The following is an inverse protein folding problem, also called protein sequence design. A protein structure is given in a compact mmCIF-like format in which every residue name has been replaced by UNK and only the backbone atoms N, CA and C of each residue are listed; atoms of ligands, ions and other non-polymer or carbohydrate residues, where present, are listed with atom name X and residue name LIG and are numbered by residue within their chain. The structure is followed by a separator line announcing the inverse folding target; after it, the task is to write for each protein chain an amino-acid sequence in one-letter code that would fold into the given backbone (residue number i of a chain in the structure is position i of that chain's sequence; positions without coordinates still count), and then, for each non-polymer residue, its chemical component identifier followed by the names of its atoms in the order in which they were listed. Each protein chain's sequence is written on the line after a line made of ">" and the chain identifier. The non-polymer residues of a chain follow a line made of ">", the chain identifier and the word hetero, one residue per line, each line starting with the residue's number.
data_IF_047441317811
#
_entry.id   IF_047441317811
#
_cell.length_a   1.000
_cell.length_b   1.000
_cell.length_c   1.000
_cell.angle_alpha   90.00
_cell.angle_beta   90.00
_cell.angle_gamma   90.00
#
_symmetry.space_group_name_H-M   'P 1'
#
loop_
_entity.id
_entity.type
_entity.pdbx_description
1 polymer ?
#
# COMPACT_ATOMS: atom_id res chain seq x y z
N UNK A 1 -26.26 45.49 -18.08
CA UNK A 1 -25.44 45.95 -16.96
C UNK A 1 -25.06 45.17 -15.58
N UNK A 2 -26.22 44.57 -15.47
CA UNK A 2 -26.01 43.86 -14.02
C UNK A 2 -25.78 42.38 -14.36
N UNK A 3 -25.89 41.54 -15.64
CA UNK A 3 -25.47 40.46 -15.68
C UNK A 3 -23.92 40.52 -16.15
N UNK A 4 -23.56 41.30 -16.32
CA UNK A 4 -22.16 41.62 -17.14
C UNK A 4 -21.39 41.55 -15.61
N UNK A 5 -21.63 42.35 -14.39
CA UNK A 5 -20.79 42.50 -13.47
C UNK A 5 -21.07 41.67 -13.09
N UNK A 6 -22.33 41.04 -12.52
CA UNK A 6 -22.11 39.52 -11.83
C UNK A 6 -21.15 38.29 -12.46
N UNK A 7 -20.89 38.51 -14.27
CA UNK A 7 -20.38 37.24 -14.60
C UNK A 7 -18.67 37.58 -14.39
N UNK A 8 -18.48 38.86 -14.51
CA UNK A 8 -16.79 39.13 -14.34
C UNK A 8 -16.62 39.23 -12.62
N UNK A 9 -17.42 39.50 -11.64
CA UNK A 9 -17.53 39.48 -10.69
C UNK A 9 -17.41 37.60 -10.47
N UNK A 10 -17.69 36.71 -11.05
CA UNK A 10 -17.68 36.02 -10.69
C UNK A 10 -16.19 34.94 -10.85
N UNK A 11 -15.80 35.09 -12.54
CA UNK A 11 -14.94 35.01 -13.03
C UNK A 11 -13.47 35.72 -12.29
N UNK A 12 -13.66 36.69 -11.82
CA UNK A 12 -12.70 37.25 -10.97
C UNK A 12 -12.33 36.45 -9.71
N UNK A 13 -13.46 36.06 -9.19
CA UNK A 13 -13.57 35.12 -8.06
C UNK A 13 -13.24 33.77 -8.25
N UNK A 14 -13.30 33.19 -9.60
CA UNK A 14 -12.75 31.67 -9.55
C UNK A 14 -11.28 32.12 -9.91
N UNK A 15 -10.90 33.02 -10.69
CA UNK A 15 -9.72 33.03 -11.09
C UNK A 15 -8.77 32.93 -9.73
N UNK A 16 -9.29 34.03 -9.12
CA UNK A 16 -8.72 34.41 -7.61
C UNK A 16 -8.76 33.10 -6.38
N UNK A 17 -9.34 32.39 -6.59
CA UNK A 17 -9.68 31.05 -6.07
C UNK A 17 -8.90 30.33 -6.66
N UNK A 18 -9.10 29.49 -7.43
CA UNK A 18 -7.94 28.91 -8.28
C UNK A 18 -6.77 29.34 -7.88
N UNK A 19 -6.26 30.47 -8.31
CA UNK A 19 -4.75 31.01 -7.99
C UNK A 19 -4.11 30.94 -6.65
N UNK A 20 -5.04 30.87 -5.76
CA UNK A 20 -4.67 31.06 -4.20
C UNK A 20 -4.63 28.90 -4.11
N UNK A 21 -4.97 28.22 -4.52
CA UNK A 21 -5.40 27.26 -4.09
C UNK A 21 -4.55 26.66 -4.91
N UNK A 22 -3.97 26.63 -6.07
CA UNK A 22 -3.09 26.16 -7.38
C UNK A 22 -1.80 26.19 -6.94
N UNK A 23 -0.91 25.55 -6.27
CA UNK A 23 0.49 25.20 -6.16
C UNK A 23 1.00 25.25 -7.94
N UNK A 24 1.22 26.09 -7.75
CA UNK A 24 2.38 26.14 -9.26
C UNK A 24 3.64 25.27 -9.22
N UNK A 25 3.49 24.36 -10.51
CA UNK A 25 4.22 23.30 -10.63
C UNK A 25 5.92 23.93 -10.16
N UNK A 26 7.15 22.96 -9.73
CA UNK A 26 8.22 23.45 -10.33
C UNK A 26 8.70 24.28 -11.44
N UNK A 27 8.26 24.17 -12.46
CA UNK A 27 8.84 24.29 -13.89
C UNK A 27 7.38 25.27 -14.40
N UNK A 28 6.73 25.72 -13.62
CA UNK A 28 6.28 27.29 -13.69
C UNK A 28 6.78 28.23 -12.75
N UNK A 29 7.00 27.82 -11.89
CA UNK A 29 7.73 28.33 -10.55
C UNK A 29 9.11 29.19 -10.88
N UNK A 30 9.73 28.36 -11.58
CA UNK A 30 11.44 29.01 -12.29
C UNK A 30 11.09 29.52 -13.24
N UNK A 31 10.32 29.60 -14.71
CA UNK A 31 10.29 30.23 -15.73
C UNK A 31 9.10 31.96 -14.58
N UNK A 32 8.15 32.00 -13.72
CA UNK A 32 7.46 32.80 -13.20
C UNK A 32 8.84 33.61 -12.41
N UNK A 33 9.57 32.91 -11.61
CA UNK A 33 10.77 33.73 -11.29
C UNK A 33 11.55 34.43 -11.95
N UNK A 34 12.26 33.72 -13.16
CA UNK A 34 13.20 33.85 -14.66
C UNK A 34 12.08 35.19 -15.22
N UNK A 35 10.92 35.30 -14.97
CA UNK A 35 10.28 36.99 -16.10
C UNK A 35 10.48 37.99 -14.60
N UNK A 36 9.85 37.58 -13.43
CA UNK A 36 9.66 38.63 -12.21
C UNK A 36 11.09 39.13 -11.77
N UNK A 37 11.94 38.12 -12.12
CA UNK A 37 13.14 38.91 -11.38
C UNK A 37 14.04 39.30 -12.86
N UNK A 38 13.79 39.19 -14.29
CA UNK A 38 14.17 39.75 -14.96
C UNK A 38 13.28 41.43 -15.13
N UNK A 39 12.71 41.72 -14.27
CA UNK A 39 12.36 43.08 -14.25
C UNK A 39 12.16 43.80 -12.66
N UNK A 40 12.85 42.45 -11.61
CA UNK A 40 13.41 43.37 -10.36
C UNK A 40 15.32 43.77 -10.39
N UNK A 41 15.78 43.01 -11.20
CA UNK A 41 17.27 43.32 -11.90
C UNK A 41 17.31 43.84 -12.60
N UNK A 42 16.72 45.10 -13.16
CA UNK A 42 17.11 46.79 -13.47
C UNK A 42 16.98 47.75 -12.46
N UNK A 43 16.92 47.23 -11.14
CA UNK A 43 17.04 48.48 -10.10
C UNK A 43 18.09 47.91 -8.87
N UNK A 44 18.91 46.81 -9.23
CA UNK A 44 19.80 46.98 -8.17
C UNK A 44 21.70 46.57 -8.90
N UNK A 45 22.48 47.50 -9.05
CA UNK A 45 23.78 47.70 -9.41
C UNK A 45 24.33 46.45 -9.03
N UNK A 46 24.23 45.39 -10.55
CA UNK A 46 25.51 44.39 -10.18
C UNK A 46 25.96 44.80 -11.74
N UNK A 47 27.33 45.43 -11.98
CA UNK A 47 27.21 46.51 -13.10
C UNK A 47 27.68 44.61 -14.09
N UNK A 48 27.04 44.68 -15.16
CA UNK A 48 26.71 43.78 -16.23
C UNK A 48 28.47 43.86 -16.63
N UNK A 49 28.89 42.51 -16.46
CA UNK A 49 30.43 42.25 -17.07
C UNK A 49 30.45 41.68 -17.93
N UNK A 50 29.14 41.81 -19.24
CA UNK A 50 29.10 41.79 -20.81
C UNK A 50 29.41 42.90 -21.72
N UNK A 51 30.04 43.99 -21.27
CA UNK A 51 30.70 44.72 -22.24
C UNK A 51 31.69 45.03 -21.69
N UNK A 52 32.52 44.43 -22.88
CA UNK A 52 33.92 45.11 -23.15
C UNK A 52 34.20 45.50 -24.39
N UNK A 53 34.26 46.60 -24.19
CA UNK A 53 34.59 47.16 -25.58
C UNK A 53 35.03 49.11 -25.08
N UNK A 54 35.85 49.57 -26.34
CA UNK A 54 35.72 50.57 -25.86
C UNK A 54 35.08 51.64 -26.61
N UNK A 55 34.02 52.24 -26.37
CA UNK A 55 32.56 53.68 -27.15
C UNK A 55 33.22 54.76 -26.77
N UNK A 56 33.17 55.79 -27.33
CA UNK A 56 33.20 57.19 -27.37
C UNK A 56 32.33 57.49 -26.68
N UNK A 57 32.55 58.31 -26.00
CA UNK A 57 30.82 59.28 -25.07
C UNK A 57 30.55 60.12 -26.51
N UNK A 58 31.09 61.04 -27.72
CA UNK A 58 30.30 61.38 -28.43
C UNK A 58 29.73 60.92 -29.82
N UNK A 59 30.47 59.43 -29.67
CA UNK A 59 29.46 58.76 -30.70
C UNK A 59 28.49 58.20 -30.18
N UNK A 60 28.40 57.87 -28.97
CA UNK A 60 27.33 57.27 -28.14
C UNK A 60 26.03 58.55 -28.24
N UNK A 61 26.83 59.69 -28.11
CA UNK A 61 25.85 60.94 -27.87
C UNK A 61 25.02 61.15 -29.30
N UNK A 62 26.03 60.93 -30.43
CA UNK A 62 25.70 61.29 -31.51
C UNK A 62 24.58 60.68 -32.04
N UNK A 63 24.90 59.26 -31.56
CA UNK A 63 23.78 57.63 -31.96
C UNK A 63 22.87 58.30 -31.38
N UNK A 64 22.85 58.28 -29.67
CA UNK A 64 21.26 58.67 -29.67
C UNK A 64 20.61 59.71 -30.12
N UNK A 65 20.92 61.25 -30.40
CA UNK A 65 20.77 62.42 -30.94
C UNK A 65 19.79 61.33 -32.18
N UNK A 66 20.30 60.78 -32.93
CA UNK A 66 19.63 61.09 -34.47
C UNK A 66 18.14 59.83 -34.40
N UNK A 67 18.20 59.07 -33.05
CA UNK A 67 16.63 58.56 -32.70
C UNK A 67 15.91 59.46 -31.53
N UNK A 68 16.37 60.13 -30.59
CA UNK A 68 15.83 60.58 -29.47
C UNK A 68 16.04 62.20 -29.82
N UNK A 69 16.30 63.04 -30.38
CA UNK A 69 16.88 64.16 -30.74
C UNK A 69 18.20 64.92 -29.79
N UNK A 70 18.44 65.78 -30.68
CA UNK A 70 19.91 66.55 -29.54
C UNK A 70 19.92 66.96 -28.35
N UNK A 71 18.50 67.56 -28.32
CA UNK A 71 18.70 68.12 -26.72
C UNK A 71 18.17 66.96 -26.32
N UNK A 72 17.24 66.27 -26.12
CA UNK A 72 17.22 64.78 -25.44
C UNK A 72 18.15 63.62 -24.73
N UNK A 73 18.92 63.65 -26.14
CA UNK A 73 20.39 63.21 -25.74
C UNK A 73 21.66 63.78 -24.62
N UNK A 74 21.41 65.43 -25.18
CA UNK A 74 21.66 65.90 -24.21
C UNK A 74 21.44 65.97 -22.41
N UNK A 75 20.13 66.39 -22.41
CA UNK A 75 19.77 65.50 -21.14
C UNK A 75 20.21 64.59 -20.23
N UNK A 76 19.71 63.12 -21.27
CA UNK A 76 20.36 61.77 -20.63
C UNK A 76 21.65 62.00 -20.22
N UNK A 77 22.71 62.28 -21.29
CA UNK A 77 24.09 62.45 -20.79
C UNK A 77 24.02 62.81 -19.60
N UNK A 78 23.30 64.16 -19.15
CA UNK A 78 23.60 65.20 -18.38
C UNK A 78 22.96 64.50 -17.08
N UNK A 79 21.70 63.99 -16.88
CA UNK A 79 21.31 63.33 -15.97
C UNK A 79 22.05 61.96 -15.36
N UNK A 80 22.57 61.17 -16.21
CA UNK A 80 23.39 60.15 -16.23
C UNK A 80 24.90 60.48 -15.58
N UNK A 81 25.48 62.12 -16.10
CA UNK A 81 26.45 62.43 -15.65
C UNK A 81 26.22 62.79 -13.98
N UNK A 82 25.29 63.93 -13.79
CA UNK A 82 24.87 64.05 -12.30
C UNK A 82 24.30 62.73 -11.69
N UNK A 83 24.39 61.84 -11.67
CA UNK A 83 24.11 60.58 -11.13
C UNK A 83 25.41 59.66 -10.78
N UNK A 84 26.33 59.42 -11.33
CA UNK A 84 27.11 58.95 -11.00
C UNK A 84 28.24 59.52 -11.13
N UNK A 85 27.95 61.28 -10.43
CA UNK A 85 29.10 62.47 -10.55
C UNK A 85 30.56 61.97 -11.38
N UNK A 86 30.21 61.76 -12.96
CA UNK A 86 31.17 61.34 -13.69
C UNK A 86 31.27 62.97 -14.70
N UNK A 87 32.50 63.12 -15.01
CA UNK A 87 32.88 64.54 -15.67
C UNK A 87 33.37 63.54 -17.21
N UNK A 88 32.14 64.29 -18.40
CA UNK A 88 32.88 63.68 -19.59
C UNK A 88 33.60 65.13 -20.61
N UNK A 89 34.96 64.78 -20.60
CA UNK A 89 35.27 65.36 -21.82
C UNK A 89 35.37 65.06 -22.75
N UNK A 90 35.73 65.97 -24.02
CA UNK A 90 35.79 65.60 -25.52
C UNK A 90 36.68 64.41 -25.92
N UNK A 91 36.54 63.48 -25.92
CA UNK A 91 37.65 61.73 -25.67
C UNK A 91 37.33 61.34 -24.94
N UNK A 92 36.23 61.01 -23.60
CA UNK A 92 35.54 60.73 -22.86
C UNK A 92 35.72 59.34 -23.55
N UNK A 93 36.10 57.88 -22.87
CA UNK A 93 35.31 56.33 -23.12
C UNK A 93 34.46 56.44 -22.66
N UNK A 94 33.46 55.69 -22.84
CA UNK A 94 32.45 55.41 -22.09
C UNK A 94 32.01 53.85 -21.35
N UNK A 95 31.83 54.13 -19.82
CA UNK A 95 31.97 53.01 -18.85
C UNK A 95 31.38 52.46 -19.64
N UNK A 96 30.73 50.62 -18.67
CA UNK A 96 29.81 49.62 -19.27
C UNK A 96 28.38 50.24 -18.95
N UNK A 97 28.28 51.42 -17.88
CA UNK A 97 27.12 51.41 -16.91
C UNK A 97 26.25 52.98 -18.27
N UNK A 98 27.39 53.65 -19.17
CA UNK A 98 26.66 54.06 -19.36
C UNK A 98 26.18 54.16 -21.48
N UNK A 99 26.92 52.65 -21.39
CA UNK A 99 26.82 51.95 -22.63
C UNK A 99 25.27 51.32 -22.61
N UNK A 100 25.17 50.48 -21.30
CA UNK A 100 24.01 50.04 -20.84
C UNK A 100 22.95 51.19 -20.73
N UNK A 101 23.02 52.43 -19.98
CA UNK A 101 22.02 53.28 -20.28
C UNK A 101 21.81 53.88 -21.36
N UNK A 102 22.72 53.78 -22.47
CA UNK A 102 22.31 54.38 -23.69
C UNK A 102 21.37 53.41 -24.50
N UNK A 103 21.80 51.97 -24.04
CA UNK A 103 21.13 51.01 -24.75
C UNK A 103 19.52 51.10 -24.19
N UNK A 104 18.93 51.39 -22.95
CA UNK A 104 17.97 51.32 -22.18
C UNK A 104 17.15 52.00 -22.89
N UNK A 105 17.38 53.30 -23.43
CA UNK A 105 16.99 54.42 -23.59
C UNK A 105 16.73 54.07 -25.22
N UNK A 106 17.50 53.80 -26.11
CA UNK A 106 17.44 53.26 -27.03
C UNK A 106 16.25 52.18 -27.47
N UNK A 107 16.41 51.12 -26.57
CA UNK A 107 15.21 49.81 -26.69
C UNK A 107 13.37 50.79 -26.31
N UNK A 108 13.62 51.93 -25.30
CA UNK A 108 12.62 52.27 -25.35
C UNK A 108 11.91 52.76 -26.63
N UNK A 109 12.57 53.28 -27.50
CA UNK A 109 12.17 54.06 -29.06
C UNK A 109 12.03 53.22 -29.83
N UNK A 110 12.89 52.21 -29.95
CA UNK A 110 13.26 51.63 -31.29
C UNK A 110 13.17 50.03 -31.18
N UNK A 111 12.94 49.61 -29.73
CA UNK A 111 13.09 48.13 -29.12
C UNK A 111 14.46 47.38 -28.77
N UNK A 112 14.15 46.59 -28.21
CA UNK A 112 15.28 45.63 -27.36
C UNK A 112 16.65 45.52 -28.52
N UNK A 113 16.17 44.56 -29.20
CA UNK A 113 16.70 43.93 -30.48
C UNK A 113 17.61 44.99 -31.33
N UNK A 114 17.24 45.58 -32.02
CA UNK A 114 17.24 47.48 -33.01
C UNK A 114 18.32 47.94 -32.09
N UNK A 115 17.95 48.04 -30.74
CA UNK A 115 19.04 49.04 -29.84
C UNK A 115 20.30 48.62 -29.87
N UNK A 116 20.30 47.28 -29.71
CA UNK A 116 21.36 46.87 -29.28
C UNK A 116 22.45 46.39 -30.33
N UNK A 117 21.99 46.32 -31.85
CA UNK A 117 22.63 46.07 -32.97
C UNK A 117 23.08 47.70 -33.28
N UNK A 118 22.48 48.85 -32.54
CA UNK A 118 22.82 49.80 -32.93
C UNK A 118 24.00 49.92 -32.28
N UNK A 119 23.99 49.95 -31.07
CA UNK A 119 24.76 50.07 -30.20
C UNK A 119 26.32 49.81 -29.86
N UNK A 120 25.82 48.02 -30.45
CA UNK A 120 27.04 47.05 -31.24
C UNK A 120 27.87 47.56 -32.33
N UNK A 121 27.08 48.44 -33.26
CA UNK A 121 27.89 49.30 -34.60
C UNK A 121 28.67 50.63 -33.38
N UNK A 122 28.58 51.06 -32.63
CA UNK A 122 29.44 52.29 -32.36
C UNK A 122 30.23 52.12 -31.23
N UNK A 123 30.39 50.41 -30.54
CA UNK A 123 31.38 50.23 -29.26
C UNK A 123 31.93 49.18 -30.35
N UNK A 124 33.61 49.66 -29.92
CA UNK A 124 34.13 48.80 -31.13
C UNK A 124 34.71 47.13 -29.92
N UNK A 125 34.06 46.11 -30.15
CA UNK A 125 34.24 44.70 -29.07
C UNK A 125 35.52 44.26 -29.40
N UNK A 126 36.02 44.03 -28.19
CA UNK A 126 37.38 43.13 -28.21
C UNK A 126 36.73 41.99 -28.25
N UNK A 127 37.60 41.08 -29.16
CA UNK A 127 37.37 39.68 -29.15
C UNK A 127 37.58 38.57 -27.83
N UNK A 128 36.33 38.27 -27.16
CA UNK A 128 36.59 37.29 -26.39
C UNK A 128 37.89 36.20 -26.57
N UNK A 129 38.37 36.13 -25.64
CA UNK A 129 39.68 34.94 -25.23
C UNK A 129 38.76 34.18 -25.04
N UNK A 130 39.25 32.93 -26.52
CA UNK A 130 39.39 31.87 -26.52
C UNK A 130 39.12 30.58 -25.19
N UNK A 131 39.83 30.98 -24.30
CA UNK A 131 40.32 30.36 -23.17
C UNK A 131 38.78 30.86 -22.19
N UNK A 132 38.08 32.36 -22.52
CA UNK A 132 36.99 32.92 -21.13
C UNK A 132 36.43 32.21 -22.06
N UNK A 133 35.77 31.90 -23.26
CA UNK A 133 34.76 31.07 -23.74
C UNK A 133 34.35 29.86 -23.19
N UNK A 134 35.64 29.10 -22.90
CA UNK A 134 35.97 27.50 -22.80
C UNK A 134 35.75 27.38 -21.20
N UNK A 135 36.50 28.63 -20.39
CA UNK A 135 36.13 28.44 -19.04
C UNK A 135 34.10 28.59 -18.83
N UNK A 136 33.65 29.17 -19.45
CA UNK A 136 31.91 29.52 -19.25
C UNK A 136 31.07 28.53 -19.73
N UNK A 137 32.03 27.25 -21.09
CA UNK A 137 31.50 26.29 -21.54
C UNK A 137 31.88 25.35 -20.08
N UNK A 138 32.56 25.22 -19.59
CA UNK A 138 33.00 24.29 -18.77
C UNK A 138 32.27 24.44 -17.14
N UNK A 139 32.17 25.56 -17.06
CA UNK A 139 31.05 25.90 -15.78
C UNK A 139 29.86 25.88 -16.16
N UNK A 140 29.32 25.76 -17.17
CA UNK A 140 28.15 25.70 -17.17
C UNK A 140 27.81 24.04 -17.57
N UNK A 141 28.70 23.55 -18.02
CA UNK A 141 28.52 21.77 -18.23
C UNK A 141 28.61 21.15 -17.00
N UNK A 142 29.22 22.07 -15.77
CA UNK A 142 29.67 21.07 -14.53
C UNK A 142 28.42 22.12 -13.94
N UNK A 143 27.39 22.51 -14.16
CA UNK A 143 26.29 22.78 -13.69
C UNK A 143 25.26 21.94 -14.13
N UNK A 144 25.13 22.04 -15.16
CA UNK A 144 24.09 20.63 -15.86
C UNK A 144 24.40 19.32 -15.37
N UNK A 145 25.98 18.83 -15.20
CA UNK A 145 26.15 17.53 -14.82
C UNK A 145 25.68 17.65 -13.53
N UNK A 146 26.00 18.21 -12.23
CA UNK A 146 25.57 18.85 -11.02
C UNK A 146 24.02 18.62 -11.04
N UNK A 147 23.01 19.03 -11.68
CA UNK A 147 21.45 19.69 -11.82
C UNK A 147 20.45 17.92 -12.04
N UNK A 148 21.58 17.48 -12.96
CA UNK A 148 20.89 16.06 -13.45
C UNK A 148 21.78 15.02 -12.51
N UNK A 149 22.24 15.45 -11.58
CA UNK A 149 23.02 14.28 -10.22
C UNK A 149 21.76 14.79 -9.51
N UNK A 150 20.95 15.69 -8.73
CA UNK A 150 20.44 16.43 -7.96
C UNK A 150 19.05 15.96 -8.11
N UNK A 151 18.60 16.08 -9.52
CA UNK A 151 16.85 15.08 -10.34
C UNK A 151 16.94 13.72 -10.07
N UNK A 152 18.56 13.13 -10.58
CA UNK A 152 18.73 11.85 -10.46
C UNK A 152 18.44 11.28 -8.75
N UNK A 153 19.28 12.07 -7.60
CA UNK A 153 18.92 11.87 -6.49
C UNK A 153 17.64 12.05 -5.69
N UNK A 154 17.15 13.32 -6.57
CA UNK A 154 15.73 13.79 -6.01
C UNK A 154 14.80 12.14 -6.64
N UNK A 155 14.86 11.65 -7.43
CA UNK A 155 13.73 10.48 -8.17
C UNK A 155 14.23 9.35 -6.74
N UNK A 156 15.07 9.30 -6.82
CA UNK A 156 16.13 7.62 -5.72
C UNK A 156 14.96 8.30 -4.11
N UNK A 157 15.07 9.12 -4.19
CA UNK A 157 15.12 9.82 -3.09
C UNK A 157 13.16 9.22 -2.91
N UNK A 158 12.29 10.28 -3.62
CA UNK A 158 10.84 9.91 -3.79
C UNK A 158 10.53 8.40 -4.06
N UNK A 159 11.33 7.86 -4.88
CA UNK A 159 10.98 5.96 -4.74
C UNK A 159 11.68 4.95 -3.53
N UNK A 160 12.13 5.84 -2.69
CA UNK A 160 12.48 5.07 -1.30
C UNK A 160 11.52 5.61 -0.20
N UNK A 161 11.28 7.11 -0.93
CA UNK A 161 9.98 7.32 0.39
C UNK A 161 8.77 6.78 0.24
N UNK A 162 8.22 6.32 -1.08
CA UNK A 162 7.20 5.63 -1.23
C UNK A 162 7.31 4.09 -0.85
N UNK A 163 8.06 3.54 -1.04
CA UNK A 163 8.41 2.45 -0.55
C UNK A 163 7.90 2.12 1.18
N UNK A 164 9.44 2.88 1.67
CA UNK A 164 9.02 2.95 3.06
C UNK A 164 7.49 3.09 3.78
N UNK A 165 6.91 4.17 3.03
CA UNK A 165 5.53 4.38 3.27
C UNK A 165 4.86 2.96 3.06
N UNK A 166 4.93 2.63 2.09
CA UNK A 166 4.19 1.24 1.94
C UNK A 166 4.21 0.23 2.86
N UNK A 167 5.69 0.07 3.11
CA UNK A 167 5.85 -0.94 4.07
C UNK A 167 5.94 -0.52 5.56
N UNK A 168 5.61 0.65 5.96
CA UNK A 168 4.98 1.23 7.30
C UNK A 168 3.63 0.97 7.04
N UNK A 169 2.59 1.13 6.32
CA UNK A 169 1.43 1.03 6.41
C UNK A 169 1.34 -0.37 5.76
N UNK A 170 1.88 -1.45 5.46
CA UNK A 170 1.66 -2.55 5.83
C UNK A 170 1.96 -3.11 7.33
N UNK A 171 2.90 -2.81 7.66
CA UNK A 171 3.11 -2.71 9.13
C UNK A 171 2.15 -2.89 9.84
N UNK A 172 1.74 -1.75 9.71
CA UNK A 172 0.74 -1.07 10.84
C UNK A 172 -0.40 -1.70 11.05
N UNK A 173 -0.64 -2.38 9.60
CA UNK A 173 -2.02 -3.01 9.15
C UNK A 173 -2.10 -4.65 9.79
N UNK A 174 -0.88 -5.21 9.40
CA UNK A 174 -0.29 -6.49 10.40
C UNK A 174 -0.05 -6.30 12.25
N UNK A 175 0.20 -5.02 12.59
CA UNK A 175 0.26 -4.77 13.88
C UNK A 175 -1.47 -4.76 14.78
N UNK A 176 -2.23 -3.80 13.62
CA UNK A 176 -3.32 -3.75 13.97
C UNK A 176 -4.57 -5.02 14.17
N UNK A 177 -3.99 -6.46 13.09
CA UNK A 177 -4.50 -7.73 12.77
C UNK A 177 -4.24 -8.51 14.06
N UNK A 178 -2.87 -8.20 14.54
CA UNK A 178 -2.39 -8.84 16.00
C UNK A 178 -2.83 -8.52 16.85
N UNK A 179 -3.02 -7.33 17.36
CA UNK A 179 -3.88 -7.22 17.95
C UNK A 179 -5.37 -7.37 18.54
N UNK A 180 -6.13 -6.98 17.49
CA UNK A 180 -7.60 -7.40 17.25
C UNK A 180 -7.86 -9.04 17.61
N UNK A 181 -6.79 -9.45 16.77
CA UNK A 181 -6.36 -11.26 17.70
C UNK A 181 -6.00 -11.71 18.89
N UNK A 182 -5.09 -11.03 19.63
CA UNK A 182 -5.02 -10.93 21.21
C UNK A 182 -6.59 -10.85 21.65
N UNK A 183 -6.86 -10.06 21.29
CA UNK A 183 -8.09 -9.23 21.88
C UNK A 183 -9.40 -10.14 21.96
N UNK A 184 -9.69 -10.82 20.80
CA UNK A 184 -10.76 -11.71 20.46
C UNK A 184 -10.06 -13.17 21.29
N UNK A 185 -8.55 -13.91 21.23
CA UNK A 185 -8.59 -14.62 21.97
C UNK A 185 -8.89 -14.33 23.18
N UNK A 186 -8.54 -13.39 24.11
CA UNK A 186 -9.07 -12.75 25.42
C UNK A 186 -10.09 -13.36 25.81
N UNK A 187 -11.01 -12.64 24.91
CA UNK A 187 -12.71 -12.65 25.14
C UNK A 187 -13.17 -14.40 24.93
N UNK A 188 -12.60 -14.80 24.18
CA UNK A 188 -13.42 -16.05 23.54
C UNK A 188 -12.97 -17.08 24.68
N UNK A 189 -11.14 -16.67 25.65
CA UNK A 189 -10.91 -17.39 26.71
C UNK A 189 -11.50 -17.01 27.64
N UNK A 190 -12.36 -15.85 28.16
CA UNK A 190 -12.62 -15.44 29.66
C UNK A 190 -13.83 -15.92 29.38
N UNK A 191 -15.11 -16.34 28.63
CA UNK A 191 -16.14 -16.58 28.17
C UNK A 191 -16.56 -18.02 29.28
N UNK A 192 -15.82 -18.98 28.90
CA UNK A 192 -16.09 -20.37 29.45
C UNK A 192 -15.61 -20.12 30.65
N UNK A 193 -14.41 -19.95 30.84
CA UNK A 193 -13.46 -19.05 32.23
C UNK A 193 -14.48 -19.47 33.30
N UNK A 194 -15.17 -17.78 32.82
CA UNK A 194 -16.35 -16.98 33.75
C UNK A 194 -17.31 -18.02 33.86
N UNK A 195 -17.88 -18.99 33.12
CA UNK A 195 -18.67 -20.17 33.02
C UNK A 195 -18.61 -21.21 34.35
N UNK A 196 -17.30 -21.40 33.81
CA UNK A 196 -16.49 -22.61 34.72
C UNK A 196 -16.63 -21.99 35.96
N UNK A 197 -15.57 -20.84 36.28
CA UNK A 197 -16.07 -19.96 37.89
C UNK A 197 -17.50 -20.27 38.59
N UNK A 198 -18.63 -19.44 37.67
CA UNK A 198 -19.76 -19.55 38.35
C UNK A 198 -20.42 -20.39 38.69
N UNK A 199 -20.35 -21.72 37.66
CA UNK A 199 -21.24 -22.89 38.34
C UNK A 199 -20.18 -23.49 39.45
N UNK A 200 -18.87 -23.57 39.68
CA UNK A 200 -18.30 -23.83 40.63
C UNK A 200 -18.36 -23.26 42.10
N UNK A 201 -18.45 -21.93 42.02
CA UNK A 201 -18.94 -21.38 43.28
C UNK A 201 -20.27 -21.59 43.66
N UNK A 202 -21.11 -21.68 42.30
CA UNK A 202 -22.71 -22.34 42.63
C UNK A 202 -22.67 -23.51 43.61
N UNK A 203 -22.02 -24.40 42.71
CA UNK A 203 -21.78 -25.88 43.80
C UNK A 203 -21.20 -25.83 44.91
N UNK A 204 -20.05 -24.76 45.24
CA UNK A 204 -19.51 -24.89 46.90
C UNK A 204 -20.52 -24.21 47.35
N UNK A 205 -20.98 -23.11 47.24
CA UNK A 205 -22.33 -22.39 48.02
C UNK A 205 -23.31 -23.03 48.53
N UNK A 206 -23.86 -24.05 47.85
CA UNK A 206 -25.18 -25.11 47.85
C UNK A 206 -24.98 -26.10 47.93
N UNK A 207 -24.29 -26.36 48.77
CA UNK A 207 -24.33 -28.10 49.36
C UNK A 207 -25.46 -29.06 49.28
N UNK A 208 -26.71 -27.76 49.86
CA UNK A 208 -27.98 -28.73 49.61
C UNK A 208 -28.72 -29.13 47.87
N UNK A 209 -28.04 -28.70 47.13
CA UNK A 209 -28.52 -28.94 45.61
C UNK A 209 -28.79 -30.36 45.97
N UNK A 210 -29.92 -30.96 44.97
CA UNK A 210 -30.36 -31.87 44.57
C UNK A 210 -29.53 -32.71 43.40
N UNK A 211 -29.29 -34.09 43.55
CA UNK A 211 -28.54 -34.42 42.79
C UNK A 211 -28.41 -34.69 41.04
N UNK A 212 -29.91 -33.99 40.95
CA UNK A 212 -29.76 -33.67 38.81
C UNK A 212 -29.18 -32.25 39.02
N UNK A 213 -29.90 -31.33 39.60
CA UNK A 213 -29.04 -29.92 39.32
C UNK A 213 -27.77 -30.61 40.01
N UNK A 214 -27.16 -30.75 40.57
CA UNK A 214 -25.65 -31.00 41.01
C UNK A 214 -24.70 -31.59 39.91
N UNK A 215 -25.91 -32.84 39.14
CA UNK A 215 -24.96 -33.29 37.89
C UNK A 215 -25.35 -32.63 36.69
N UNK A 216 -26.51 -31.62 36.47
CA UNK A 216 -26.66 -30.65 35.36
C UNK A 216 -25.33 -29.23 35.45
N UNK A 217 -24.89 -29.04 36.61
CA UNK A 217 -23.72 -28.15 36.56
C UNK A 217 -22.51 -28.60 36.44
N UNK A 218 -22.35 -29.72 36.76
CA UNK A 218 -20.85 -30.37 36.52
C UNK A 218 -20.51 -30.59 35.00
N UNK A 219 -21.52 -30.82 34.43
CA UNK A 219 -22.02 -31.19 33.12
C UNK A 219 -21.35 -29.89 32.30
N UNK A 220 -21.84 -28.88 32.96
CA UNK A 220 -21.53 -27.24 32.47
C UNK A 220 -20.12 -27.17 32.33
N UNK A 221 -19.58 -27.30 33.88
CA UNK A 221 -17.87 -27.00 33.77
C UNK A 221 -17.35 -28.24 33.10
N UNK A 222 -17.81 -29.46 32.81
CA UNK A 222 -16.66 -30.44 31.61
C UNK A 222 -16.77 -29.86 30.65
N UNK A 223 -18.03 -29.50 30.38
CA UNK A 223 -18.22 -29.06 28.89
C UNK A 223 -17.71 -27.88 28.43
N UNK A 224 -17.55 -26.69 29.13
CA UNK A 224 -16.82 -25.98 29.32
C UNK A 224 -15.00 -25.81 29.51
N UNK A 225 -14.82 -26.62 30.33
CA UNK A 225 -13.45 -26.75 30.09
C UNK A 225 -13.29 -27.64 29.01
N UNK A 226 -13.93 -28.71 28.23
CA UNK A 226 -13.44 -29.22 27.12
C UNK A 226 -13.40 -28.10 25.82
N UNK A 227 -14.46 -27.63 26.08
CA UNK A 227 -14.14 -26.50 24.67
C UNK A 227 -12.96 -25.44 25.07
N UNK A 228 -12.56 -25.08 26.47
CA UNK A 228 -11.48 -24.28 26.67
C UNK A 228 -10.36 -24.85 26.07
N UNK A 229 -10.09 -26.25 26.64
CA UNK A 229 -8.81 -26.59 25.96
C UNK A 229 -8.59 -27.00 24.56
N UNK A 230 -9.83 -27.03 23.80
CA UNK A 230 -9.71 -27.20 22.27
C UNK A 230 -9.31 -26.07 21.54
N UNK A 231 -10.23 -24.51 21.96
CA UNK A 231 -9.70 -23.52 22.01
C UNK A 231 -8.07 -23.17 22.32
N UNK A 232 -7.60 -23.45 23.34
CA UNK A 232 -6.58 -23.29 23.54
C UNK A 232 -5.14 -24.26 22.86
N UNK A 233 -5.71 -25.45 22.21
CA UNK A 233 -5.02 -26.22 21.07
C UNK A 233 -5.08 -25.67 20.09
N UNK A 234 -6.35 -25.01 19.44
CA UNK A 234 -6.44 -24.56 17.98
C UNK A 234 -5.34 -23.48 18.11
N UNK A 235 -5.28 -21.99 19.05
CA UNK A 235 -4.82 -21.22 18.58
C UNK A 235 -3.08 -21.37 18.77
N UNK A 236 -2.87 -22.22 20.04
CA UNK A 236 -1.53 -22.75 19.44
C UNK A 236 -1.03 -23.57 18.65
N UNK A 237 -2.14 -24.34 17.86
CA UNK A 237 -1.79 -24.74 16.12
C UNK A 237 -1.64 -23.90 15.59
N UNK A 238 -2.34 -23.30 15.36
CA UNK A 238 -2.19 -21.51 14.22
C UNK A 238 -1.15 -21.10 14.66
N UNK A 239 -0.40 -20.91 15.85
CA UNK A 239 0.40 -20.01 16.61
C UNK A 239 1.81 -21.04 15.70
N UNK A 240 1.74 -22.44 15.84
CA UNK A 240 2.87 -22.96 15.13
C UNK A 240 2.91 -23.11 14.08
N UNK A 241 1.97 -22.92 13.25
CA UNK A 241 2.03 -23.25 11.45
C UNK A 241 1.97 -21.31 11.18
N UNK A 242 1.49 -20.49 11.79
CA UNK A 242 1.96 -19.28 11.14
C UNK A 242 3.66 -18.52 11.22
N UNK A 243 4.14 -19.52 12.47
CA UNK A 243 5.48 -19.20 12.77
C UNK A 243 6.57 -19.95 11.83
N UNK A 244 6.00 -20.99 11.12
CA UNK A 244 6.61 -22.06 10.80
C UNK A 244 7.66 -23.12 11.34
N UNK A 245 7.08 -23.15 12.75
CA UNK A 245 7.58 -24.38 13.51
C UNK A 245 6.29 -24.80 13.87
N UNK A 246 5.91 -25.57 12.98
CA UNK A 246 4.62 -26.67 13.24
C UNK A 246 5.58 -27.41 12.23
N UNK A 247 5.75 -29.28 13.04
CA UNK A 247 6.24 -30.27 12.88
C UNK A 247 5.34 -30.94 11.85
N UNK A 248 5.84 -31.35 10.63
CA UNK A 248 4.66 -31.88 9.97
C UNK A 248 5.64 -32.90 9.59
N UNK A 249 4.67 -34.36 9.73
CA UNK A 249 5.08 -35.75 9.39
C UNK A 249 4.47 -36.26 8.42
N UNK A 250 5.13 -35.70 7.21
CA UNK A 250 4.79 -36.41 5.48
C UNK A 250 5.11 -37.83 5.56
N UNK A 251 4.40 -38.51 5.21
CA UNK A 251 3.85 -39.92 4.64
C UNK A 251 3.02 -40.08 3.36
N UNK A 252 3.37 -41.28 2.95
CA UNK A 252 2.15 -41.32 2.22
C UNK A 252 1.26 -42.45 2.17
N UNK A 253 0.09 -41.63 1.73
CA UNK A 253 -1.19 -41.54 2.59
C UNK A 253 -2.51 -42.28 1.45
N UNK A 254 -3.49 -43.11 1.60
CA UNK A 254 -4.25 -43.17 1.14
C UNK A 254 -5.44 -42.52 1.62
N UNK A 255 -5.87 -41.71 1.07
CA UNK A 255 -7.12 -40.31 1.35
C UNK A 255 -8.31 -40.73 1.75
N UNK A 256 -8.65 -41.76 1.19
CA UNK A 256 -9.96 -42.84 1.51
C UNK A 256 -10.08 -43.21 3.03
N UNK A 257 -8.65 -43.99 3.33
CA UNK A 257 -8.43 -44.65 4.58
C UNK A 257 -9.00 -43.18 5.82
N UNK A 258 -8.18 -42.20 5.46
CA UNK A 258 -8.44 -40.61 6.61
C UNK A 258 -10.24 -40.28 6.61
N UNK A 259 -10.49 -40.51 5.64
CA UNK A 259 -11.89 -40.09 4.96
C UNK A 259 -12.67 -40.93 6.46
N UNK A 260 -12.41 -42.71 5.78
CA UNK A 260 -13.04 -43.50 6.38
C UNK A 260 -13.08 -43.34 8.29
N UNK A 261 -11.58 -43.46 8.47
CA UNK A 261 -11.47 -42.95 10.00
C UNK A 261 -12.20 -41.97 10.24
N UNK A 262 -11.85 -40.90 9.76
CA UNK A 262 -12.56 -39.25 9.74
C UNK A 262 -14.09 -39.42 10.07
N UNK A 263 -14.74 -40.33 9.60
CA UNK A 263 -16.36 -40.56 9.66
C UNK A 263 -17.14 -41.82 10.76
N UNK A 264 -15.67 -42.53 10.84
CA UNK A 264 -15.57 -43.36 12.34
C UNK A 264 -15.54 -42.66 13.62
N UNK A 265 -14.69 -41.62 13.23
CA UNK A 265 -14.25 -40.92 14.63
C UNK A 265 -15.79 -40.14 14.97
N UNK A 266 -16.67 -39.24 13.97
CA UNK A 266 -17.86 -38.40 13.86
C UNK A 266 -19.00 -39.53 14.10
N UNK A 267 -18.75 -40.11 13.76
CA UNK A 267 -20.16 -41.22 13.66
C UNK A 267 -21.00 -40.64 15.12
N UNK A 268 -21.02 -40.62 16.14
CA UNK A 268 -21.69 -40.41 17.57
C UNK A 268 -22.25 -38.83 16.84
N UNK A 269 -21.68 -37.90 16.90
CA UNK A 269 -21.75 -36.80 16.14
C UNK A 269 -23.32 -36.94 15.02
N UNK A 270 -22.97 -37.52 14.47
CA UNK A 270 -24.05 -37.69 13.19
C UNK A 270 -24.98 -38.28 13.72
N UNK A 271 -25.16 -39.22 14.38
CA UNK A 271 -26.33 -39.69 15.78
C UNK A 271 -27.14 -38.95 16.10
N UNK A 272 -26.07 -38.58 17.10
CA UNK A 272 -26.90 -37.53 18.31
C UNK A 272 -27.56 -36.30 17.71
N UNK A 273 -27.36 -35.53 16.25
CA UNK A 273 -27.91 -34.49 15.38
C UNK A 273 -28.97 -34.90 14.10
N UNK A 274 -29.74 -36.63 13.85
CA UNK A 274 -30.04 -37.26 13.17
C UNK A 274 -29.86 -36.66 11.76
N UNK A 275 -28.51 -37.12 11.47
CA UNK A 275 -27.50 -36.58 10.29
C UNK A 275 -27.74 -37.95 9.61
N UNK A 276 -27.83 -37.85 8.13
CA UNK A 276 -27.26 -38.88 7.40
C UNK A 276 -26.52 -39.02 6.59
N UNK A 277 -25.26 -39.43 6.48
CA UNK A 277 -23.87 -39.54 5.78
C UNK A 277 -23.71 -40.29 4.55
N UNK A 278 -23.50 -39.99 3.64
CA UNK A 278 -23.01 -40.64 2.31
C UNK A 278 -21.92 -40.94 1.82
N UNK A 279 -21.22 -41.79 1.40
CA UNK A 279 -19.82 -41.70 0.85
C UNK A 279 -19.61 -41.92 -0.44
N UNK A 280 -18.99 -41.57 -0.87
CA UNK A 280 -19.01 -41.29 -2.82
C UNK A 280 -17.43 -41.57 -2.91
N UNK A 281 -17.25 -42.55 -2.52
CA UNK A 281 -15.49 -43.08 -2.72
C UNK A 281 -15.19 -44.16 -3.96
N UNK A 282 -14.15 -43.56 -4.52
CA UNK A 282 -13.87 -44.65 -5.74
C UNK A 282 -13.10 -45.94 -5.46
N UNK A 283 -12.77 -46.97 -5.46
CA UNK A 283 -12.65 -48.26 -5.40
C UNK A 283 -11.09 -48.01 -5.14
N UNK A 284 -9.99 -46.89 -5.76
CA UNK A 284 -8.65 -46.77 -5.69
C UNK A 284 -8.23 -45.09 -6.43
N UNK A 285 -7.70 -44.87 -5.28
CA UNK A 285 -6.76 -43.21 -5.40
C UNK A 285 -5.47 -43.51 -5.41
N UNK A 286 -4.83 -42.96 -6.37
CA UNK A 286 -3.29 -42.31 -6.09
C UNK A 286 -3.05 -41.99 -4.46
N UNK A 287 -1.96 -42.41 -3.86
CA UNK A 287 -1.64 -41.84 -2.79
C UNK A 287 -0.91 -40.68 -2.85
N UNK A 288 -1.14 -39.70 -1.89
CA UNK A 288 -0.28 -38.26 -1.20
C UNK A 288 0.47 -38.16 -0.83
N UNK A 289 1.51 -37.71 -0.66
CA UNK A 289 2.65 -37.12 0.42
C UNK A 289 2.08 -36.27 1.27
N UNK A 290 1.97 -36.63 2.08
CA UNK A 290 0.86 -35.23 3.38
C UNK A 290 1.11 -36.00 4.55
N UNK A 291 0.20 -35.51 5.58
CA UNK A 291 0.62 -35.89 7.30
C UNK A 291 -0.29 -36.13 7.41
N UNK A 292 -0.77 -37.46 8.05
CA UNK A 292 -2.25 -38.30 8.33
C UNK A 292 -3.35 -37.51 9.15
N UNK A 293 -2.28 -36.97 10.59
CA UNK A 293 -2.78 -36.50 11.59
C UNK A 293 -3.50 -34.83 11.32
N UNK A 294 -2.78 -34.44 10.44
CA UNK A 294 -2.87 -33.18 9.78
C UNK A 294 -4.41 -33.36 8.98
N UNK A 295 -4.12 -33.98 8.00
CA UNK A 295 -5.62 -34.30 6.89
C UNK A 295 -6.41 -35.05 7.70
N UNK A 296 -7.10 -35.54 8.98
CA UNK A 296 -7.36 -36.36 9.93
C UNK A 296 -8.37 -35.29 10.25
N UNK A 297 -7.31 -34.05 10.84
CA UNK A 297 -7.74 -32.60 11.49
C UNK A 297 -8.77 -31.72 10.57
N UNK A 298 -8.12 -31.50 9.53
CA UNK A 298 -9.21 -30.95 8.28
C UNK A 298 -10.47 -31.35 8.33
N UNK A 299 -10.37 -33.05 8.05
CA UNK A 299 -11.62 -33.96 7.84
C UNK A 299 -12.42 -33.67 9.01
N UNK A 300 -12.08 -33.98 10.07
CA UNK A 300 -13.06 -33.42 11.29
C UNK A 300 -13.32 -32.38 11.49
N UNK A 301 -12.38 -31.04 11.60
CA UNK A 301 -13.51 -29.55 11.25
C UNK A 301 -14.49 -29.37 10.07
N UNK A 302 -14.26 -29.88 9.28
CA UNK A 302 -15.26 -30.43 8.10
C UNK A 302 -16.59 -31.13 8.29
N UNK A 303 -16.44 -32.15 9.05
CA UNK A 303 -17.37 -33.37 9.00
C UNK A 303 -18.36 -32.10 10.20
N UNK A 304 -17.63 -32.14 11.29
CA UNK A 304 -18.42 -31.34 12.58
C UNK A 304 -18.87 -30.23 12.27
N UNK A 305 -18.49 -29.40 11.68
CA UNK A 305 -19.45 -28.20 10.91
C UNK A 305 -20.58 -28.83 9.67
N UNK A 306 -20.09 -29.39 9.06
CA UNK A 306 -21.35 -30.18 8.32
C UNK A 306 -22.50 -30.77 9.53
N UNK A 307 -22.33 -31.21 10.70
CA UNK A 307 -22.97 -32.07 11.34
C UNK A 307 -23.74 -30.90 12.04
N UNK A 308 -22.95 -30.19 12.20
CA UNK A 308 -23.27 -29.14 13.33
C UNK A 308 -24.73 -27.81 12.39
N UNK A 309 -24.35 -27.65 11.23
CA UNK A 309 -24.97 -26.57 10.48
C UNK A 309 -26.22 -26.96 9.56
N UNK A 310 -26.15 -28.39 9.57
CA UNK A 310 -27.72 -29.20 8.67
C UNK A 310 -28.63 -29.31 9.55
N UNK A 311 -29.78 -29.56 8.55
CA UNK A 311 -31.00 -29.16 8.79
C UNK A 311 -31.34 -30.43 10.18
N UNK A 312 -31.78 -29.37 11.59
CA UNK A 312 -32.35 -29.93 12.52
C UNK A 312 -33.40 -30.98 12.81
N UNK A 313 -34.45 -31.07 11.51
CA UNK A 313 -35.33 -31.55 10.91
C UNK A 313 -35.50 -32.77 10.92
N UNK A 314 -34.34 -33.60 11.20
CA UNK A 314 -34.19 -35.28 10.71
C UNK A 314 -34.30 -35.03 9.69
N UNK A 315 -33.97 -34.07 8.68
CA UNK A 315 -33.59 -34.31 6.86
C UNK A 315 -31.96 -34.04 6.65
N UNK A 316 -31.49 -33.81 7.94
CA UNK A 316 -30.13 -33.93 7.49
C UNK A 316 -29.03 -34.92 6.99
N UNK A 317 -28.51 -34.29 5.73
CA UNK A 317 -27.86 -34.92 4.72
C UNK A 317 -26.57 -34.56 4.29
N UNK A 318 -25.42 -35.33 4.54
CA UNK A 318 -23.85 -35.06 4.32
C UNK A 318 -23.34 -36.13 3.22
N UNK A 319 -23.17 -35.68 2.10
CA UNK A 319 -22.45 -36.34 1.13
C UNK A 319 -20.94 -35.84 1.30
N UNK A 320 -20.02 -36.97 1.04
CA UNK A 320 -18.41 -36.81 1.03
C UNK A 320 -18.27 -37.45 -0.35
N UNK A 321 -17.51 -36.76 -1.19
CA UNK A 321 -16.79 -37.29 -2.70
C UNK A 321 -15.47 -36.55 -2.80
N UNK A 322 -15.03 -38.30 -2.88
CA UNK A 322 -13.73 -38.04 -2.99
C UNK A 322 -13.57 -38.77 -4.72
N UNK A 323 -12.81 -37.58 -5.32
CA UNK A 323 -12.21 -37.29 -6.87
C UNK A 323 -11.20 -37.34 -6.97
N UNK A 324 -10.46 -38.05 -7.95
CA UNK A 324 -8.89 -38.07 -8.42
C UNK A 324 -9.18 -37.38 -10.16
N UNK A 325 -8.74 -36.19 -9.61
CA UNK A 325 -8.46 -35.19 -10.84
C UNK A 325 -6.84 -35.62 -11.66
N UNK A 326 -6.40 -34.93 -12.38
CA UNK A 326 -5.49 -35.09 -13.34
C UNK A 326 -4.03 -34.99 -12.29
N UNK A 327 -3.97 -33.95 -11.73
CA UNK A 327 -2.69 -33.37 -10.61
C UNK A 327 -3.29 -33.43 -9.03
N UNK A 328 -4.16 -33.81 -8.68
CA UNK A 328 -4.80 -33.58 -7.42
C UNK A 328 -6.17 -34.75 -7.16
N UNK A 329 -5.92 -34.67 -5.63
CA UNK A 329 -6.97 -35.51 -5.60
C UNK A 329 -8.10 -34.33 -4.47
N UNK A 330 -9.23 -34.14 -5.27
CA UNK A 330 -9.76 -33.56 -4.49
C UNK A 330 -10.96 -34.24 -3.53
N UNK A 331 -11.60 -33.69 -2.22
CA UNK A 331 -12.52 -34.08 -1.43
C UNK A 331 -13.77 -32.62 -1.54
N UNK A 332 -14.82 -33.47 -1.39
CA UNK A 332 -15.95 -32.43 -1.36
C UNK A 332 -16.97 -32.92 -0.24
N UNK A 333 -17.18 -32.00 0.59
CA UNK A 333 -17.94 -31.90 1.79
C UNK A 333 -18.97 -31.19 1.68
N UNK A 334 -20.41 -31.93 1.31
CA UNK A 334 -21.47 -31.19 1.37
C UNK A 334 -22.19 -31.92 2.08
N UNK A 335 -23.19 -30.37 2.81
CA UNK A 335 -24.44 -30.20 3.48
C UNK A 335 -25.81 -29.85 3.02
N UNK A 336 -26.26 -30.09 3.53
CA UNK A 336 -27.95 -29.65 3.10
C UNK A 336 -28.52 -28.95 4.42
N UNK A 337 -27.53 -27.88 5.07
CA UNK A 337 -27.97 -27.14 5.66
C UNK A 337 -28.47 -25.67 5.46
N UNK A 338 -28.25 -24.89 6.57
CA UNK A 338 -28.64 -23.34 6.32
C UNK A 338 -28.15 -22.25 5.54
N UNK A 339 -26.86 -23.31 4.98
CA UNK A 339 -26.26 -22.34 3.80
C UNK A 339 -25.72 -20.80 3.99
N UNK A 340 -24.52 -20.44 3.47
CA UNK A 340 -24.23 -19.35 3.29
C UNK A 340 -24.26 -17.98 2.32
N UNK A 341 -24.31 -17.28 2.71
CA UNK A 341 -24.55 -15.87 2.17
C UNK A 341 -22.85 -15.46 1.63
N UNK A 342 -23.32 -14.93 0.22
CA UNK A 342 -21.86 -14.60 -0.66
C UNK A 342 -20.97 -13.65 0.09
N UNK A 343 -21.43 -12.68 1.01
CA UNK A 343 -20.71 -11.90 2.06
C UNK A 343 -19.92 -12.64 2.66
N UNK A 344 -20.66 -13.62 3.54
CA UNK A 344 -20.06 -14.56 4.64
C UNK A 344 -18.77 -15.57 3.53
N UNK A 345 -19.10 -15.96 2.58
CA UNK A 345 -18.12 -17.17 2.25
C UNK A 345 -16.83 -16.23 1.98
N UNK A 346 -16.87 -14.84 2.00
CA UNK A 346 -15.16 -14.15 1.70
C UNK A 346 -14.38 -14.21 2.99
N UNK A 347 -15.36 -14.39 4.42
CA UNK A 347 -14.64 -13.67 5.62
C UNK A 347 -14.54 -14.96 6.38
N UNK A 348 -15.33 -16.44 6.41
CA UNK A 348 -15.32 -17.43 7.01
C UNK A 348 -14.14 -18.04 7.41
N UNK A 349 -13.20 -17.66 5.81
CA UNK A 349 -12.21 -18.46 6.25
C UNK A 349 -10.92 -17.30 7.42
N UNK A 350 -11.46 -16.31 7.58
CA UNK A 350 -10.70 -15.45 8.66
C UNK A 350 -10.48 -15.84 10.30
N UNK A 351 -9.74 -15.37 10.66
CA UNK A 351 -9.46 -16.02 12.23
C UNK A 351 -10.81 -15.65 12.93
N UNK A 352 -11.58 -16.41 13.95
CA UNK A 352 -12.74 -15.88 14.86
C UNK A 352 -14.05 -15.25 13.97
N UNK A 353 -14.08 -15.16 12.86
CA UNK A 353 -15.27 -15.16 12.62
C UNK A 353 -16.03 -16.13 12.36
N UNK A 354 -17.20 -16.09 12.79
CA UNK A 354 -18.52 -16.83 12.73
C UNK A 354 -19.65 -16.05 12.11
N UNK A 355 -20.25 -16.94 11.49
CA UNK A 355 -21.59 -16.50 10.29
C UNK A 355 -22.92 -17.13 10.91
N UNK A 356 -23.56 -15.92 11.40
CA UNK A 356 -25.40 -16.15 12.62
C UNK A 356 -25.63 -14.98 12.69
N UNK A 357 -26.64 -15.18 13.06
CA UNK A 357 -27.33 -13.76 14.07
C UNK A 357 -27.09 -14.02 15.23
N UNK A 358 -26.03 -12.59 15.35
CA UNK A 358 -25.36 -12.56 16.85
C UNK A 358 -26.85 -12.69 18.14
N UNK A 359 -28.00 -12.12 17.67
CA UNK A 359 -29.02 -11.57 18.60
C UNK A 359 -30.02 -13.05 19.15
N UNK A 360 -29.68 -14.02 18.32
CA UNK A 360 -31.20 -15.34 18.58
C UNK A 360 -30.21 -16.52 19.05
N UNK A 361 -28.62 -16.90 18.48
CA UNK A 361 -28.45 -18.48 18.74
C UNK A 361 -26.85 -18.01 19.42
N UNK A 362 -26.93 -19.11 20.56
CA UNK A 362 -24.96 -18.59 20.93
C UNK A 362 -23.98 -19.01 19.96
N UNK A 363 -22.96 -18.58 19.29
CA UNK A 363 -22.08 -18.49 18.64
C UNK A 363 -21.81 -20.13 18.94
N UNK A 364 -21.90 -21.68 18.49
CA UNK A 364 -21.25 -22.50 18.48
C UNK A 364 -19.96 -22.75 18.10
N UNK A 365 -18.92 -22.44 18.41
CA UNK A 365 -17.49 -22.53 17.85
C UNK A 365 -16.15 -21.68 18.54
N UNK A 366 -14.85 -21.67 17.88
CA UNK A 366 -14.18 -20.85 17.55
C UNK A 366 -13.60 -20.08 16.91
N UNK A 367 -14.41 -20.43 15.59
CA UNK A 367 -14.04 -19.57 14.32
C UNK A 367 -12.56 -19.57 13.86
N UNK A 368 -11.91 -20.67 14.76
CA UNK A 368 -10.65 -20.94 14.13
C UNK A 368 -10.24 -22.90 12.95
N UNK A 369 -11.17 -22.71 13.23
CA UNK A 369 -11.11 -24.32 12.42
C UNK A 369 -11.08 -24.22 10.82
N UNK A 370 -11.57 -23.13 10.31
CA UNK A 370 -11.65 -23.00 8.69
C UNK A 370 -10.22 -22.50 8.72
N UNK A 371 -9.96 -21.54 9.20
CA UNK A 371 -8.18 -20.79 9.04
C UNK A 371 -7.81 -21.95 9.11
N UNK A 372 -7.74 -22.84 10.43
CA UNK A 372 -6.67 -23.78 10.16
C UNK A 372 -6.20 -24.93 8.69
N UNK A 373 -7.40 -25.25 8.97
CA UNK A 373 -7.82 -26.33 7.41
C UNK A 373 -7.13 -25.45 6.58
N UNK A 374 -7.45 -24.20 6.12
CA UNK A 374 -6.74 -23.76 4.86
C UNK A 374 -5.29 -23.79 4.89
N UNK A 375 -4.39 -23.34 6.43
CA UNK A 375 -2.99 -23.40 6.59
C UNK A 375 -2.27 -24.20 6.35
N UNK A 376 -3.15 -25.72 7.05
CA UNK A 376 -3.05 -27.20 6.10
C UNK A 376 -3.01 -27.77 5.15
N UNK A 377 -4.00 -27.31 4.16
CA UNK A 377 -3.94 -27.61 2.99
C UNK A 377 -3.19 -26.51 2.04
N UNK A 378 -3.08 -25.78 2.25
CA UNK A 378 -2.33 -24.19 1.59
C UNK A 378 -1.11 -25.04 1.73
N UNK A 379 -0.39 -25.50 2.70
CA UNK A 379 1.29 -26.14 3.35
C UNK A 379 1.48 -27.13 2.37
N UNK A 380 0.47 -28.41 2.14
CA UNK A 380 0.91 -28.77 1.36
C UNK A 380 0.61 -28.56 -0.36
N UNK A 381 0.66 -27.81 -0.77
CA UNK A 381 0.49 -26.96 -2.16
C UNK A 381 -1.31 -26.90 -2.83
N UNK A 382 -2.08 -27.54 -1.36
CA UNK A 382 -3.62 -27.18 -2.08
C UNK A 382 -4.35 -26.34 -1.93
N UNK A 383 -5.75 -26.07 -2.20
CA UNK A 383 -6.51 -25.01 -2.22
C UNK A 383 -8.12 -25.67 -1.14
N UNK A 384 -8.47 -24.96 0.03
CA UNK A 384 -9.67 -25.05 0.21
C UNK A 384 -10.75 -23.71 -0.30
N UNK A 385 -11.62 -23.99 -0.33
CA UNK A 385 -12.75 -23.56 -0.71
C UNK A 385 -14.00 -23.52 -0.50
N UNK A 386 -15.44 -23.07 -0.77
CA UNK A 386 -16.63 -23.21 -0.09
C UNK A 386 -17.28 -22.63 -1.49
N UNK A 387 -18.31 -23.37 -1.47
CA UNK A 387 -19.41 -22.92 -2.58
C UNK A 387 -21.18 -23.54 -1.67
N UNK A 388 -21.85 -22.17 -1.69
CA UNK A 388 -22.95 -22.13 -0.71
C UNK A 388 -24.15 -21.44 -1.33
N UNK A 389 -25.21 -21.53 -1.07
CA UNK A 389 -26.27 -20.83 -1.22
C UNK A 389 -27.45 -20.73 -0.08
N UNK A 390 -27.83 -19.34 0.37
CA UNK A 390 -28.32 -18.97 1.80
C UNK A 390 -30.24 -20.41 1.22
N UNK A 391 -30.09 -21.30 2.86
CA UNK A 391 -31.14 -22.32 2.51
C UNK A 391 -30.89 -23.74 1.76
N UNK A 392 -29.73 -23.77 0.50
CA UNK A 392 -29.02 -24.78 -0.17
C UNK A 392 -28.07 -25.52 0.38
N UNK A 393 -27.74 -25.28 1.72
CA UNK A 393 -26.61 -26.09 2.39
C UNK A 393 -25.49 -25.12 1.75
N UNK A 394 -24.37 -25.99 2.21
CA UNK A 394 -22.80 -25.78 1.84
C UNK A 394 -22.02 -26.86 1.02
N UNK A 395 -20.91 -27.21 0.24
CA UNK A 395 -20.00 -27.59 -0.13
C UNK A 395 -18.78 -26.98 0.01
N UNK A 396 -18.08 -27.38 0.95
CA UNK A 396 -16.71 -27.68 0.98
C UNK A 396 -15.67 -28.44 0.74
N UNK A 397 -15.01 -27.99 -0.07
CA UNK A 397 -13.97 -28.42 -1.13
C UNK A 397 -12.78 -28.51 -0.89
N UNK A 398 -11.37 -29.33 -0.90
CA UNK A 398 -10.12 -28.91 -0.99
C UNK A 398 -9.28 -29.61 -2.09
N UNK A 399 -8.36 -29.60 -2.36
CA UNK A 399 -7.43 -30.40 -2.75
C UNK A 399 -5.95 -30.01 -2.25
N UNK A 400 -5.44 -31.36 -2.58
CA UNK A 400 -4.17 -31.94 -2.36
C UNK A 400 -3.67 -32.72 -3.92
N UNK A 401 -2.30 -31.55 -4.38
CA UNK A 401 -1.46 -32.17 -5.33
C UNK A 401 -0.83 -33.61 -5.26
N UNK A 402 -1.10 -34.50 -6.12
CA UNK A 402 -0.40 -35.43 -6.02
C UNK A 402 1.64 -35.21 -5.68
N UNK A 403 2.09 -36.34 -5.34
CA UNK A 403 3.10 -35.74 -5.41
C UNK A 403 4.27 -36.02 -6.76
N UNK A 404 4.86 -35.05 -6.77
CA UNK A 404 5.59 -35.09 -8.37
C UNK A 404 7.11 -35.84 -7.44
N UNK A 405 7.27 -36.88 -8.25
CA UNK A 405 8.67 -37.81 -8.52
C UNK A 405 9.49 -36.75 -9.08
N UNK A 406 9.91 -35.75 -7.98
CA UNK A 406 11.22 -34.84 -8.32
C UNK A 406 11.17 -33.37 -8.56
N UNK A 407 11.07 -33.36 -6.81
CA UNK A 407 11.51 -31.43 -6.52
C UNK A 407 12.56 -32.27 -5.39
N UNK A 408 13.41 -32.58 -5.41
CA UNK A 408 14.58 -32.81 -4.41
C UNK A 408 14.32 -31.11 -3.49
N UNK A 409 13.57 -31.55 -2.18
CA UNK A 409 14.10 -30.44 -1.40
C UNK A 409 15.27 -29.89 -0.76
N UNK A 410 15.60 -29.07 -1.91
CA UNK A 410 16.87 -27.97 -1.11
C UNK A 410 16.88 -27.63 0.16
N UNK A 411 17.27 -28.61 0.87
CA UNK A 411 17.53 -27.92 2.19
C UNK A 411 18.49 -26.61 2.31
N UNK A 412 18.48 -25.63 3.01
CA UNK A 412 19.55 -24.77 3.02
C UNK A 412 20.81 -24.73 3.89
N UNK A 413 21.58 -25.10 3.18
CA UNK A 413 23.29 -25.77 3.56
C UNK A 413 23.65 -24.86 4.62
N UNK A 414 23.49 -25.59 6.18
CA UNK A 414 24.00 -24.86 7.35
C UNK A 414 25.49 -24.73 6.39
N UNK A 415 25.57 -23.50 6.84
CA UNK A 415 27.18 -22.84 6.87
C UNK A 415 27.78 -23.67 7.66
N UNK A 416 28.92 -24.86 7.26
CA UNK A 416 29.86 -24.70 8.36
C UNK A 416 30.97 -23.59 8.43
N UNK A 417 30.70 -23.34 9.41
CA UNK A 417 32.01 -21.94 9.97
C UNK A 417 33.64 -22.43 9.76
N UNK A 418 33.92 -22.04 9.31
CA UNK A 418 35.34 -22.14 9.27
C UNK A 418 36.22 -20.59 9.75
N UNK A 419 37.33 -20.73 11.22
CA UNK A 419 38.63 -20.55 11.11
C UNK A 419 38.20 -19.02 11.92
#
# INVERSE_FOLDING_TARGET
>A
THCLFWSMLANIGCYIGVSLLWRPGATEHSQATLFVDALKHTSAATGSKFWRGSASVDDLRALLGRFLGPERAREAFSAYARSHRAEFTKDSTADPGLVHYAESLLAGTIGSASARIMIASVVDEEPLDIDEVMHIIDEASQVLAYSRQLEQKSRELESATNELRSANQRLQELDRLKDDFISTVTHELRTPLTSIRAFSEILNDNPELDTAQRRRFLGIVIKESERLTRLINQVLDLAKIESGNAEWHTSEIDMREVIEDSVTATSQLFKENNVELELKLPDSVPVIAADRDRLMQVMLNLLSNAAKFCNADGSGHVTITLTSLRDCLQVDVQDNGIGISEADQKVIFEKFRQVGDTLTAKPQGTGLGLPICRQIIGHFGGRLWVRSRPGEGATFSFTIPFAHRGVETSQPARAAGMG
#
